data_IF_723874176165
#
_entry.id   IF_723874176165
#
_cell.length_a   1.000
_cell.length_b   1.000
_cell.length_c   1.000
_cell.angle_alpha   90.00
_cell.angle_beta   90.00
_cell.angle_gamma   90.00
#
_symmetry.space_group_name_H-M   'P 1'
#
loop_
_entity.id
_entity.type
_entity.pdbx_description
1 polymer ?
2 non-polymer ?
3 water ?
#
# COMPACT_ATOMS: atom_id res chain seq x y z
N UNK A 2 13.46 -25.84 12.58
CA UNK A 2 12.65 -24.66 12.32
C UNK A 2 12.50 -23.80 13.57
N UNK A 3 12.56 -22.49 13.40
CA UNK A 3 12.40 -21.57 14.51
C UNK A 3 10.93 -21.46 14.89
N UNK A 4 10.66 -21.51 16.19
CA UNK A 4 9.32 -21.25 16.69
C UNK A 4 9.01 -19.76 16.61
N UNK A 5 7.72 -19.39 16.63
CA UNK A 5 7.40 -17.96 16.70
C UNK A 5 8.00 -17.26 17.91
N UNK A 6 8.03 -17.95 19.06
CA UNK A 6 8.68 -17.40 20.25
C UNK A 6 10.16 -17.14 20.00
N UNK A 7 10.79 -17.95 19.15
CA UNK A 7 12.22 -17.86 18.89
C UNK A 7 12.56 -16.92 17.74
N UNK A 8 11.67 -16.82 16.75
CA UNK A 8 11.90 -15.91 15.63
C UNK A 8 11.86 -14.46 16.08
N UNK A 9 10.86 -14.10 16.89
CA UNK A 9 10.74 -12.73 17.40
C UNK A 9 11.99 -12.33 18.17
N UNK A 10 12.54 -13.26 18.95
CA UNK A 10 13.76 -12.99 19.70
C UNK A 10 14.95 -12.77 18.77
N UNK A 11 14.94 -13.41 17.59
CA UNK A 11 16.02 -13.21 16.63
C UNK A 11 15.92 -11.84 15.96
N UNK A 12 14.70 -11.40 15.66
CA UNK A 12 14.51 -10.07 15.10
C UNK A 12 14.95 -8.98 16.07
N UNK A 13 14.81 -9.22 17.38
CA UNK A 13 15.19 -8.23 18.38
C UNK A 13 16.68 -7.92 18.30
N UNK A 14 17.52 -8.96 18.29
CA UNK A 14 18.96 -8.73 18.23
C UNK A 14 19.40 -8.18 16.88
N UNK A 15 18.58 -8.32 15.84
CA UNK A 15 18.91 -7.77 14.53
C UNK A 15 18.68 -6.27 14.44
N UNK A 16 18.07 -5.67 15.47
CA UNK A 16 17.74 -4.25 15.42
C UNK A 16 18.99 -3.43 15.16
N UNK A 17 18.92 -2.45 14.25
CA UNK A 17 20.10 -1.64 13.94
C UNK A 17 20.48 -0.76 15.10
N UNK A 18 21.74 -0.34 15.18
CA UNK A 18 22.12 0.64 16.20
C UNK A 18 21.57 2.01 15.87
N UNK A 19 21.54 2.88 16.88
CA UNK A 19 21.09 4.24 16.66
C UNK A 19 22.15 5.03 15.91
N UNK A 20 21.68 5.99 15.10
CA UNK A 20 22.56 6.81 14.30
C UNK A 20 22.31 8.27 14.65
N UNK A 21 23.39 9.06 14.64
CA UNK A 21 23.32 10.49 14.93
C UNK A 21 23.60 11.28 13.66
N UNK A 22 23.00 12.47 13.58
CA UNK A 22 23.24 13.39 12.49
C UNK A 22 23.83 14.70 13.00
N UNK A 23 23.42 15.14 14.20
CA UNK A 23 23.98 16.30 14.89
C UNK A 23 24.14 17.52 13.99
N UNK A 24 23.05 18.23 13.71
CA UNK A 24 23.09 19.33 12.76
C UNK A 24 21.76 20.06 12.72
N UNK A 25 21.72 21.29 12.18
CA UNK A 25 22.91 22.12 12.03
C UNK A 25 22.86 23.39 12.87
N UNK A 27 23.05 26.63 12.92
CA UNK A 27 22.40 27.28 11.79
C UNK A 27 20.95 26.83 11.61
N UNK A 28 20.06 27.76 11.28
CA UNK A 28 18.65 27.39 11.01
C UNK A 28 18.56 26.52 9.77
N UNK A 29 17.36 25.97 9.57
CA UNK A 29 17.09 25.02 8.50
C UNK A 29 16.69 25.74 7.21
N UNK A 30 17.31 25.33 6.11
CA UNK A 30 16.90 25.72 4.77
C UNK A 30 16.31 24.52 4.05
N UNK A 31 15.81 24.75 2.84
CA UNK A 31 15.30 23.63 2.04
C UNK A 31 16.41 22.64 1.72
N UNK A 32 17.61 23.15 1.40
CA UNK A 32 18.71 22.27 1.04
C UNK A 32 19.38 21.66 2.27
N UNK A 33 19.49 22.43 3.36
CA UNK A 33 20.14 21.90 4.55
C UNK A 33 19.31 20.80 5.20
N UNK A 34 17.98 20.96 5.23
CA UNK A 34 17.13 19.90 5.77
C UNK A 34 17.16 18.67 4.87
N UNK A 35 17.04 18.86 3.55
CA UNK A 35 17.13 17.73 2.64
C UNK A 35 18.50 17.06 2.69
N UNK A 36 19.54 17.84 2.99
CA UNK A 36 20.87 17.24 3.17
C UNK A 36 20.91 16.36 4.41
N UNK A 37 20.32 16.84 5.52
CA UNK A 37 20.35 16.08 6.75
C UNK A 37 19.51 14.81 6.67
N UNK A 38 18.36 14.88 6.01
CA UNK A 38 17.50 13.71 5.90
C UNK A 38 18.10 12.65 4.97
N UNK A 39 18.68 13.08 3.85
CA UNK A 39 19.32 12.13 2.95
C UNK A 39 20.60 11.56 3.56
N UNK A 40 21.34 12.38 4.29
CA UNK A 40 22.54 11.89 4.97
C UNK A 40 22.17 10.92 6.08
N UNK A 41 21.07 11.18 6.79
CA UNK A 41 20.60 10.24 7.80
C UNK A 41 20.21 8.91 7.18
N UNK A 42 19.45 8.96 6.08
CA UNK A 42 19.04 7.74 5.42
C UNK A 42 20.23 6.92 4.94
N UNK A 43 21.23 7.58 4.37
CA UNK A 43 22.45 6.89 3.93
C UNK A 43 23.07 6.10 5.07
N UNK A 44 23.19 6.73 6.25
CA UNK A 44 23.76 6.05 7.40
C UNK A 44 22.88 4.89 7.84
N UNK A 45 21.55 5.08 7.80
CA UNK A 45 20.64 4.01 8.19
C UNK A 45 20.65 2.87 7.18
N UNK A 46 20.78 3.20 5.89
CA UNK A 46 20.77 2.16 4.86
C UNK A 46 21.94 1.20 5.02
N UNK A 47 23.08 1.68 5.52
CA UNK A 47 24.19 0.79 5.81
C UNK A 47 23.79 -0.28 6.81
N UNK A 48 23.13 0.14 7.90
CA UNK A 48 22.72 -0.80 8.93
C UNK A 48 21.55 -1.67 8.48
N UNK A 49 20.75 -1.18 7.53
CA UNK A 49 19.63 -1.98 7.02
C UNK A 49 20.12 -3.25 6.33
N UNK A 50 21.29 -3.18 5.68
CA UNK A 50 21.85 -4.36 5.02
C UNK A 50 22.18 -5.43 6.04
N UNK A 51 22.81 -5.05 7.15
CA UNK A 51 23.11 -6.00 8.20
C UNK A 51 21.84 -6.52 8.87
N UNK A 52 20.84 -5.64 9.05
CA UNK A 52 19.58 -6.06 9.65
C UNK A 52 18.88 -7.09 8.78
N UNK A 53 18.78 -6.84 7.48
CA UNK A 53 18.11 -7.77 6.57
C UNK A 53 18.79 -9.13 6.57
N UNK A 54 20.12 -9.15 6.51
CA UNK A 54 20.86 -10.41 6.50
C UNK A 54 20.74 -11.17 7.81
N UNK A 55 20.26 -10.54 8.88
CA UNK A 55 20.03 -11.24 10.13
C UNK A 55 18.61 -11.78 10.26
N UNK A 56 17.72 -11.45 9.32
CA UNK A 56 16.40 -12.08 9.30
C UNK A 56 16.55 -13.53 8.86
N UNK A 57 16.04 -14.50 9.62
CA UNK A 57 16.30 -15.91 9.31
C UNK A 57 15.83 -16.28 7.91
N UNK A 58 16.75 -16.83 7.12
CA UNK A 58 16.46 -17.26 5.78
C UNK A 58 16.78 -16.26 4.69
N UNK A 59 17.00 -14.99 5.04
CA UNK A 59 17.24 -13.99 4.02
C UNK A 59 18.53 -14.27 3.25
N UNK A 60 19.58 -14.70 3.94
CA UNK A 60 20.83 -15.00 3.26
C UNK A 60 20.71 -16.23 2.37
N UNK A 61 19.73 -17.09 2.62
CA UNK A 61 19.49 -18.25 1.76
C UNK A 61 18.78 -17.88 0.47
N UNK A 62 18.08 -16.75 0.45
CA UNK A 62 17.49 -16.26 -0.80
C UNK A 62 18.59 -15.91 -1.79
N UNK A 63 18.28 -16.08 -3.08
CA UNK A 63 19.24 -15.77 -4.12
C UNK A 63 19.68 -14.30 -4.04
N UNK A 64 20.85 -14.02 -4.61
CA UNK A 64 21.35 -12.65 -4.63
C UNK A 64 20.39 -11.73 -5.36
N UNK A 65 19.76 -12.22 -6.43
CA UNK A 65 18.75 -11.44 -7.14
C UNK A 65 17.58 -11.10 -6.22
N UNK A 66 17.12 -12.09 -5.44
CA UNK A 66 15.99 -11.86 -4.54
C UNK A 66 16.34 -10.84 -3.47
N UNK A 67 17.53 -10.96 -2.87
CA UNK A 67 17.94 -10.04 -1.82
C UNK A 67 17.94 -8.60 -2.30
N UNK A 68 18.53 -8.36 -3.48
CA UNK A 68 18.55 -7.01 -4.04
C UNK A 68 17.15 -6.56 -4.41
N UNK A 69 16.32 -7.47 -4.93
CA UNK A 69 14.96 -7.12 -5.32
C UNK A 69 14.15 -6.66 -4.11
N UNK A 70 14.24 -7.40 -3.00
CA UNK A 70 13.50 -7.03 -1.80
C UNK A 70 14.01 -5.72 -1.22
N UNK A 71 15.32 -5.54 -1.17
CA UNK A 71 15.89 -4.33 -0.59
C UNK A 71 15.55 -3.10 -1.44
N UNK A 72 15.64 -3.23 -2.77
CA UNK A 72 15.32 -2.11 -3.65
C UNK A 72 13.87 -1.66 -3.49
N UNK A 73 12.98 -2.58 -3.14
CA UNK A 73 11.56 -2.29 -3.10
C UNK A 73 11.09 -1.74 -1.76
N UNK A 74 11.77 -2.07 -0.67
CA UNK A 74 11.25 -1.80 0.67
C UNK A 74 12.06 -0.80 1.48
N UNK A 75 13.22 -0.35 1.00
CA UNK A 75 14.13 0.38 1.88
C UNK A 75 13.50 1.67 2.39
N UNK A 76 12.70 2.35 1.55
CA UNK A 76 12.01 3.55 2.02
C UNK A 76 10.92 3.20 3.04
N UNK A 77 10.20 2.11 2.80
CA UNK A 77 9.20 1.66 3.77
C UNK A 77 9.83 1.34 5.12
N UNK A 78 10.97 0.66 5.10
CA UNK A 78 11.63 0.27 6.34
C UNK A 78 12.14 1.49 7.08
N UNK A 79 12.71 2.46 6.36
CA UNK A 79 13.11 3.72 6.99
C UNK A 79 11.92 4.43 7.61
N UNK A 80 10.78 4.41 6.94
CA UNK A 80 9.61 5.11 7.43
C UNK A 80 8.94 4.37 8.58
N UNK A 81 8.90 3.04 8.51
CA UNK A 81 8.35 2.27 9.62
C UNK A 81 9.18 2.44 10.88
N UNK A 82 10.51 2.51 10.73
CA UNK A 82 11.36 2.76 11.88
C UNK A 82 11.17 4.16 12.44
N UNK A 83 10.94 5.14 11.57
CA UNK A 83 10.62 6.49 12.02
C UNK A 83 9.31 6.51 12.80
N UNK A 84 8.29 5.78 12.32
CA UNK A 84 6.99 5.79 12.99
C UNK A 84 7.07 5.19 14.38
N UNK A 85 7.88 4.14 14.55
CA UNK A 85 8.03 3.50 15.85
C UNK A 85 8.73 4.45 16.83
N UNK A 86 9.78 5.14 16.38
CA UNK A 86 10.49 6.07 17.24
C UNK A 86 9.60 7.24 17.66
N UNK A 87 8.60 7.59 16.86
CA UNK A 87 7.75 8.74 17.11
C UNK A 87 6.38 8.37 17.66
N UNK A 88 6.17 7.10 18.02
CA UNK A 88 4.82 6.62 18.29
C UNK A 88 4.21 7.28 19.53
N UNK A 89 5.03 7.72 20.48
CA UNK A 89 4.52 8.26 21.74
C UNK A 89 4.72 9.76 21.85
N UNK A 90 4.82 10.47 20.73
CA UNK A 90 5.05 11.91 20.73
C UNK A 90 4.32 12.53 19.56
N UNK A 91 3.02 12.81 19.73
CA UNK A 91 2.25 13.43 18.64
C UNK A 91 2.85 14.75 18.21
N UNK A 92 2.69 15.05 16.92
CA UNK A 92 3.19 16.28 16.35
C UNK A 92 4.69 16.35 16.13
N UNK A 93 5.42 15.26 16.38
CA UNK A 93 6.86 15.26 16.26
C UNK A 93 7.31 14.01 15.52
N UNK A 94 8.35 14.18 14.69
CA UNK A 94 8.99 13.09 13.98
C UNK A 94 10.41 12.93 14.51
N UNK A 95 10.67 11.79 15.15
CA UNK A 95 11.98 11.51 15.73
C UNK A 95 12.82 10.78 14.68
N UNK A 96 13.40 11.54 13.75
CA UNK A 96 14.23 10.94 12.71
C UNK A 96 15.45 10.26 13.29
N UNK A 97 16.22 10.98 14.07
CA UNK A 97 17.36 10.44 14.79
C UNK A 97 17.33 11.02 16.20
N UNK A 98 18.12 10.51 17.15
CA UNK A 98 18.21 11.17 18.46
C UNK A 98 18.41 12.67 18.34
N UNK A 99 19.57 13.11 17.85
CA UNK A 99 19.83 14.55 17.73
C UNK A 99 19.16 15.19 16.52
N UNK A 100 17.98 14.69 16.12
CA UNK A 100 17.20 15.31 15.06
C UNK A 100 15.72 15.02 15.25
N UNK A 101 15.07 15.79 16.13
CA UNK A 101 13.65 15.66 16.41
C UNK A 101 12.95 16.86 15.80
N UNK A 102 12.13 16.62 14.77
CA UNK A 102 11.48 17.69 14.04
C UNK A 102 10.02 17.80 14.43
N UNK A 103 9.59 19.00 14.80
CA UNK A 103 8.17 19.29 14.91
C UNK A 103 7.55 19.30 13.52
N UNK A 104 6.23 19.12 13.49
CA UNK A 104 5.52 19.04 12.21
C UNK A 104 5.72 20.31 11.39
N UNK A 105 5.57 21.47 12.02
CA UNK A 105 5.62 22.73 11.29
C UNK A 105 7.00 23.03 10.71
N UNK A 106 8.05 22.40 11.23
CA UNK A 106 9.40 22.66 10.72
C UNK A 106 9.57 22.24 9.27
N UNK A 107 8.63 21.46 8.71
CA UNK A 107 8.74 21.08 7.32
C UNK A 107 8.57 22.22 6.35
N UNK A 108 7.83 23.27 6.75
CA UNK A 108 7.48 24.38 5.87
C UNK A 108 8.65 24.88 5.02
N UNK A 109 9.89 24.65 5.44
CA UNK A 109 11.05 25.14 4.71
C UNK A 109 11.34 24.36 3.43
N UNK A 110 10.83 23.14 3.30
CA UNK A 110 11.03 22.31 2.12
C UNK A 110 9.72 22.21 1.37
N UNK A 111 9.76 22.47 0.06
CA UNK A 111 8.56 22.43 -0.76
C UNK A 111 8.01 21.02 -0.84
N UNK A 112 6.74 20.86 -0.45
CA UNK A 112 6.05 19.59 -0.55
C UNK A 112 6.33 18.59 0.54
N UNK A 113 7.12 18.94 1.55
CA UNK A 113 7.46 17.97 2.59
C UNK A 113 6.36 17.87 3.63
N UNK A 114 5.57 18.94 3.81
CA UNK A 114 4.51 18.93 4.82
C UNK A 114 3.50 17.82 4.53
N UNK A 115 3.21 17.58 3.26
CA UNK A 115 2.30 16.49 2.90
C UNK A 115 2.84 15.15 3.37
N UNK A 116 4.13 14.89 3.13
CA UNK A 116 4.73 13.63 3.54
C UNK A 116 4.77 13.53 5.05
N UNK A 117 5.08 14.63 5.74
CA UNK A 117 5.14 14.62 7.20
C UNK A 117 3.79 14.26 7.79
N UNK A 118 2.71 14.88 7.29
CA UNK A 118 1.38 14.61 7.83
C UNK A 118 0.97 13.16 7.59
N UNK A 119 1.38 12.58 6.47
CA UNK A 119 1.12 11.16 6.23
C UNK A 119 1.86 10.29 7.24
N UNK A 120 3.13 10.61 7.50
CA UNK A 120 3.91 9.85 8.46
C UNK A 120 3.35 10.01 9.87
N UNK A 121 2.92 11.22 10.22
CA UNK A 121 2.38 11.46 11.55
C UNK A 121 1.02 10.79 11.73
N UNK A 122 0.17 10.85 10.71
CA UNK A 122 -1.15 10.23 10.82
C UNK A 122 -1.05 8.71 10.92
N UNK A 123 -0.17 8.11 10.13
CA UNK A 123 0.04 6.67 10.24
C UNK A 123 0.66 6.31 11.59
N UNK A 124 1.53 7.18 12.11
CA UNK A 124 2.09 6.98 13.44
C UNK A 124 0.99 7.04 14.50
N UNK A 125 0.00 7.92 14.29
CA UNK A 125 -1.09 8.04 15.26
C UNK A 125 -1.95 6.77 15.29
N UNK A 126 -2.13 6.13 14.14
CA UNK A 126 -2.92 4.90 14.11
C UNK A 126 -2.22 3.79 14.89
N UNK A 127 -0.89 3.70 14.78
CA UNK A 127 -0.16 2.71 15.57
C UNK A 127 -0.25 3.01 17.06
N UNK A 128 -0.21 4.30 17.43
CA UNK A 128 -0.32 4.66 18.83
C UNK A 128 -1.69 4.31 19.38
N UNK A 129 -2.75 4.57 18.61
CA UNK A 129 -4.10 4.22 19.06
C UNK A 129 -4.29 2.71 19.13
N UNK A 130 -3.55 1.95 18.33
CA UNK A 130 -3.57 0.49 18.40
C UNK A 130 -2.71 -0.07 19.52
N UNK A 131 -1.93 0.78 20.20
CA UNK A 131 -1.00 0.35 21.24
C UNK A 131 -0.07 -0.74 20.71
N UNK A 132 0.67 -0.39 19.65
CA UNK A 132 1.54 -1.32 18.96
C UNK A 132 2.61 -1.85 19.91
N UNK A 133 2.67 -3.18 20.03
CA UNK A 133 3.63 -3.83 20.90
C UNK A 133 5.01 -3.89 20.24
N UNK A 134 6.04 -4.03 21.07
CA UNK A 134 7.40 -4.22 20.56
C UNK A 134 7.48 -5.43 19.66
N UNK A 135 6.90 -6.55 20.10
CA UNK A 135 6.94 -7.78 19.30
C UNK A 135 6.20 -7.61 17.99
N UNK A 136 5.07 -6.90 18.00
CA UNK A 136 4.33 -6.64 16.77
C UNK A 136 5.16 -5.78 15.81
N UNK A 137 5.86 -4.77 16.35
CA UNK A 137 6.69 -3.92 15.51
C UNK A 137 7.79 -4.73 14.81
N UNK A 138 8.42 -5.64 15.55
CA UNK A 138 9.50 -6.43 14.97
C UNK A 138 8.99 -7.34 13.85
N UNK A 139 7.81 -7.92 14.03
CA UNK A 139 7.22 -8.74 12.96
C UNK A 139 6.85 -7.91 11.75
N UNK A 140 6.14 -6.80 11.98
CA UNK A 140 5.63 -5.98 10.89
C UNK A 140 6.78 -5.46 10.03
N UNK A 141 7.85 -4.98 10.66
CA UNK A 141 8.96 -4.42 9.89
C UNK A 141 9.65 -5.50 9.06
N UNK A 142 9.76 -6.71 9.59
CA UNK A 142 10.30 -7.81 8.80
C UNK A 142 9.35 -8.18 7.67
N UNK A 143 8.04 -8.14 7.94
CA UNK A 143 7.05 -8.42 6.89
C UNK A 143 7.12 -7.42 5.76
N UNK A 144 7.49 -6.17 6.06
CA UNK A 144 7.61 -5.18 5.00
C UNK A 144 8.73 -5.54 4.04
N UNK A 145 9.85 -6.04 4.56
CA UNK A 145 10.95 -6.46 3.71
C UNK A 145 10.53 -7.64 2.84
N UNK A 146 9.85 -8.62 3.42
CA UNK A 146 9.56 -9.87 2.73
C UNK A 146 8.31 -9.80 1.85
N UNK A 147 7.51 -8.75 1.98
CA UNK A 147 6.29 -8.59 1.19
C UNK A 147 6.42 -7.51 0.12
N UNK A 148 7.54 -6.80 0.06
CA UNK A 148 7.65 -5.64 -0.81
C UNK A 148 7.70 -6.04 -2.28
N UNK A 149 8.36 -7.16 -2.59
CA UNK A 149 8.53 -7.55 -3.99
C UNK A 149 7.20 -7.92 -4.63
N UNK A 150 7.07 -7.62 -5.91
CA UNK A 150 5.87 -7.92 -6.68
C UNK A 150 5.98 -9.28 -7.39
N UNK A 151 7.10 -9.52 -8.05
CA UNK A 151 7.31 -10.78 -8.77
C UNK A 151 8.63 -11.43 -8.37
N UNK A 161 13.60 -22.07 -7.16
CA UNK A 161 13.76 -22.70 -5.86
C UNK A 161 13.82 -21.65 -4.75
N UNK A 162 14.38 -20.49 -5.07
CA UNK A 162 14.48 -19.40 -4.10
C UNK A 162 13.16 -18.68 -3.89
N UNK A 163 12.23 -18.78 -4.85
CA UNK A 163 10.93 -18.14 -4.67
C UNK A 163 10.09 -18.87 -3.62
N UNK A 164 10.15 -20.20 -3.61
CA UNK A 164 9.41 -20.96 -2.61
C UNK A 164 9.95 -20.74 -1.21
N UNK A 165 11.26 -20.46 -1.09
CA UNK A 165 11.84 -20.18 0.22
C UNK A 165 11.39 -18.84 0.77
N UNK A 166 11.17 -17.86 -0.11
CA UNK A 166 10.70 -16.55 0.35
C UNK A 166 9.29 -16.65 0.93
N UNK A 167 8.41 -17.41 0.28
CA UNK A 167 7.05 -17.59 0.80
C UNK A 167 7.07 -18.26 2.17
N UNK A 168 8.04 -19.14 2.41
CA UNK A 168 8.16 -19.78 3.72
C UNK A 168 8.54 -18.75 4.78
N UNK A 169 9.48 -17.86 4.46
CA UNK A 169 9.91 -16.87 5.44
C UNK A 169 8.78 -15.92 5.79
N UNK A 170 7.99 -15.50 4.80
CA UNK A 170 6.87 -14.61 5.08
C UNK A 170 5.81 -15.31 5.91
N UNK A 171 5.59 -16.61 5.66
CA UNK A 171 4.67 -17.38 6.49
C UNK A 171 5.16 -17.46 7.93
N UNK A 172 6.49 -17.59 8.12
CA UNK A 172 7.04 -17.67 9.47
C UNK A 172 6.82 -16.37 10.23
N UNK A 173 7.12 -15.23 9.60
CA UNK A 173 6.94 -13.96 10.28
C UNK A 173 5.46 -13.67 10.49
N UNK A 174 4.61 -14.10 9.56
CA UNK A 174 3.16 -13.93 9.75
C UNK A 174 2.65 -14.80 10.89
N UNK A 175 3.11 -16.05 10.97
CA UNK A 175 2.75 -16.90 12.09
C UNK A 175 3.24 -16.32 13.40
N UNK A 176 4.43 -15.73 13.41
CA UNK A 176 4.93 -15.06 14.60
C UNK A 176 4.00 -13.93 15.03
N UNK A 177 3.52 -13.13 14.07
CA UNK A 177 2.61 -12.05 14.39
C UNK A 177 1.30 -12.59 14.95
N UNK A 178 0.73 -13.61 14.30
CA UNK A 178 -0.50 -14.23 14.79
C UNK A 178 -0.28 -14.80 16.19
N UNK A 179 0.90 -15.37 16.43
CA UNK A 179 1.22 -15.90 17.76
C UNK A 179 1.30 -14.76 18.78
N UNK A 180 1.92 -13.65 18.40
CA UNK A 180 2.02 -12.50 19.30
C UNK A 180 0.63 -12.00 19.68
N UNK A 181 -0.25 -11.86 18.68
CA UNK A 181 -1.62 -11.40 18.96
C UNK A 181 -2.36 -12.41 19.82
N UNK A 182 -2.17 -13.70 19.54
CA UNK A 182 -2.88 -14.74 20.29
C UNK A 182 -2.46 -14.75 21.76
N UNK A 183 -1.17 -14.54 22.02
CA UNK A 183 -0.69 -14.57 23.40
C UNK A 183 -1.15 -13.38 24.22
N UNK A 184 -1.72 -12.34 23.59
CA UNK A 184 -2.29 -11.23 24.35
C UNK A 184 -3.58 -11.61 25.06
N UNK A 185 -4.19 -12.74 24.70
CA UNK A 185 -5.36 -13.22 25.38
C UNK A 185 -6.66 -12.52 25.05
N UNK A 186 -6.69 -11.67 24.02
CA UNK A 186 -7.91 -10.98 23.64
C UNK A 186 -8.82 -11.96 22.91
N UNK A 187 -10.07 -11.54 22.66
CA UNK A 187 -11.04 -12.42 22.04
C UNK A 187 -10.59 -12.85 20.65
N UNK A 188 -11.07 -14.01 20.22
CA UNK A 188 -10.77 -14.50 18.87
C UNK A 188 -11.24 -13.50 17.82
N UNK A 189 -12.38 -12.85 18.06
CA UNK A 189 -12.83 -11.80 17.15
C UNK A 189 -11.91 -10.58 17.25
N UNK A 190 -11.40 -10.29 18.44
CA UNK A 190 -10.47 -9.18 18.60
C UNK A 190 -9.11 -9.49 17.99
N UNK A 191 -8.73 -10.78 17.93
CA UNK A 191 -7.46 -11.15 17.32
C UNK A 191 -7.48 -10.92 15.81
N UNK A 192 -8.58 -11.29 15.15
CA UNK A 192 -8.71 -11.01 13.73
C UNK A 192 -8.81 -9.51 13.48
N UNK A 193 -9.55 -8.80 14.34
CA UNK A 193 -9.67 -7.35 14.20
C UNK A 193 -8.31 -6.67 14.31
N UNK A 194 -7.47 -7.13 15.23
CA UNK A 194 -6.16 -6.50 15.41
C UNK A 194 -5.21 -6.85 14.27
N UNK A 195 -5.23 -8.10 13.81
CA UNK A 195 -4.41 -8.48 12.67
C UNK A 195 -4.80 -7.69 11.43
N UNK A 196 -6.11 -7.52 11.20
CA UNK A 196 -6.57 -6.79 10.04
C UNK A 196 -6.17 -5.32 10.11
N UNK A 197 -6.32 -4.69 11.27
CA UNK A 197 -5.96 -3.28 11.42
C UNK A 197 -4.47 -3.07 11.21
N UNK A 198 -3.64 -4.00 11.69
CA UNK A 198 -2.20 -3.86 11.52
C UNK A 198 -1.81 -3.96 10.05
N UNK A 199 -2.36 -4.94 9.33
CA UNK A 199 -1.94 -5.17 7.95
C UNK A 199 -2.55 -4.16 6.99
N UNK A 200 -3.69 -3.57 7.33
CA UNK A 200 -4.21 -2.47 6.53
C UNK A 200 -3.30 -1.26 6.58
N UNK A 201 -2.59 -1.06 7.69
CA UNK A 201 -1.65 0.04 7.80
C UNK A 201 -0.41 -0.15 6.95
N UNK A 202 -0.15 -1.38 6.49
CA UNK A 202 0.94 -1.60 5.55
C UNK A 202 0.71 -0.83 4.25
N UNK A 203 -0.54 -0.78 3.79
CA UNK A 203 -0.87 0.03 2.62
C UNK A 203 -0.56 1.50 2.86
N UNK A 204 -0.84 2.00 4.07
CA UNK A 204 -0.56 3.39 4.38
C UNK A 204 0.95 3.64 4.41
N UNK A 205 1.74 2.66 4.86
CA UNK A 205 3.18 2.80 4.81
C UNK A 205 3.66 2.84 3.36
N UNK A 206 3.04 2.03 2.49
CA UNK A 206 3.40 2.04 1.08
C UNK A 206 3.06 3.38 0.43
N UNK A 207 1.87 3.92 0.72
CA UNK A 207 1.50 5.22 0.16
C UNK A 207 2.49 6.29 0.59
N UNK A 208 2.92 6.26 1.85
CA UNK A 208 3.94 7.21 2.31
C UNK A 208 5.27 6.97 1.62
N UNK A 209 5.63 5.70 1.41
CA UNK A 209 6.88 5.40 0.73
C UNK A 209 6.86 5.86 -0.72
N UNK A 210 5.75 5.62 -1.42
CA UNK A 210 5.66 6.05 -2.82
C UNK A 210 5.63 7.57 -2.93
N UNK A 211 4.88 8.24 -2.04
CA UNK A 211 4.80 9.69 -2.11
C UNK A 211 6.07 10.35 -1.59
N UNK A 212 6.62 9.83 -0.49
CA UNK A 212 7.87 10.35 0.03
C UNK A 212 9.04 10.16 -0.91
N UNK A 213 8.93 9.23 -1.85
CA UNK A 213 9.95 8.98 -2.88
C UNK A 213 9.68 9.75 -4.16
N UNK A 214 8.40 9.91 -4.51
CA UNK A 214 8.02 10.88 -5.54
C UNK A 214 8.53 12.26 -5.19
N UNK A 215 8.53 12.60 -3.90
CA UNK A 215 9.03 13.90 -3.47
C UNK A 215 10.56 13.98 -3.57
N UNK A 216 11.25 12.90 -3.21
CA UNK A 216 12.70 12.89 -3.34
C UNK A 216 13.14 13.00 -4.80
N UNK A 217 12.33 12.48 -5.72
CA UNK A 217 12.65 12.63 -7.14
C UNK A 217 12.50 14.07 -7.59
N UNK A 218 11.47 14.77 -7.09
CA UNK A 218 11.30 16.18 -7.42
C UNK A 218 12.41 17.03 -6.82
N UNK A 219 12.96 16.63 -5.68
CA UNK A 219 14.09 17.35 -5.11
C UNK A 219 15.36 17.12 -5.92
N UNK A 220 15.43 16.02 -6.66
CA UNK A 220 16.59 15.77 -7.51
C UNK A 220 16.53 16.59 -8.80
N UNK A 221 15.35 16.66 -9.42
CA UNK A 221 15.18 17.49 -10.60
C UNK A 221 15.32 18.97 -10.26
N UNK A 222 14.90 19.37 -9.06
CA UNK A 222 15.10 20.73 -8.58
C UNK A 222 16.54 20.99 -8.17
N UNK A 223 17.39 19.96 -8.19
CA UNK A 223 18.80 20.05 -7.78
C UNK A 223 18.94 20.47 -6.33
N UNK A 224 18.00 20.05 -5.48
CA UNK A 224 18.15 20.24 -4.04
C UNK A 224 19.02 19.15 -3.45
N UNK A 225 18.90 17.93 -3.97
CA UNK A 225 19.70 16.79 -3.52
C UNK A 225 20.41 16.19 -4.73
N UNK A 226 21.58 15.58 -4.56
CA UNK A 226 22.31 15.05 -5.72
C UNK A 226 21.73 13.76 -6.28
N UNK A 227 21.41 12.79 -5.41
CA UNK A 227 21.02 11.46 -5.85
C UNK A 227 19.59 11.18 -5.41
N UNK A 228 18.93 10.29 -6.14
CA UNK A 228 17.56 9.86 -5.88
C UNK A 228 17.48 8.49 -5.23
N UNK A 229 18.12 7.48 -5.83
CA UNK A 229 18.14 6.13 -5.25
C UNK A 229 19.21 6.09 -4.17
N UNK A 230 18.80 6.35 -2.94
CA UNK A 230 19.74 6.43 -1.83
C UNK A 230 20.35 5.05 -1.52
N UNK A 231 19.62 3.97 -1.80
CA UNK A 231 20.17 2.64 -1.57
C UNK A 231 21.32 2.35 -2.55
N UNK A 232 21.12 2.68 -3.82
CA UNK A 232 22.17 2.47 -4.81
C UNK A 232 23.38 3.35 -4.53
N UNK A 233 23.14 4.60 -4.12
CA UNK A 233 24.24 5.50 -3.80
C UNK A 233 25.06 4.98 -2.62
N UNK A 234 24.39 4.37 -1.65
CA UNK A 234 25.09 3.82 -0.49
C UNK A 234 25.99 2.66 -0.91
N UNK A 235 25.45 1.71 -1.69
CA UNK A 235 26.22 0.52 -2.05
C UNK A 235 27.39 0.87 -2.96
N UNK A 236 27.29 1.94 -3.75
CA UNK A 236 28.40 2.35 -4.59
C UNK A 236 29.52 2.99 -3.76
N UNK A 237 29.15 3.81 -2.76
CA UNK A 237 30.14 4.57 -2.03
C UNK A 237 30.83 3.75 -0.95
N UNK A 238 30.10 2.84 -0.30
CA UNK A 238 30.66 2.08 0.81
C UNK A 238 31.40 0.85 0.31
N UNK A 239 32.49 0.51 0.99
CA UNK A 239 33.38 -0.57 0.57
C UNK A 239 33.24 -1.72 1.54
N UNK A 240 33.59 -2.92 1.06
CA UNK A 240 33.47 -4.15 1.83
C UNK A 240 34.69 -4.37 2.71
N UNK A 241 34.47 -5.05 3.83
CA UNK A 241 35.56 -5.43 4.73
C UNK A 241 35.59 -6.95 4.92
N UNK B 1 -27.15 -4.43 12.81
CA UNK B 1 -28.01 -5.43 12.18
C UNK B 1 -27.84 -5.40 10.66
N UNK B 2 -27.95 -4.21 10.07
CA UNK B 2 -27.62 -4.05 8.67
C UNK B 2 -26.13 -4.29 8.41
N UNK B 3 -25.29 -4.11 9.42
CA UNK B 3 -23.88 -4.40 9.34
C UNK B 3 -23.55 -5.84 9.72
N UNK B 4 -24.55 -6.70 9.82
CA UNK B 4 -24.31 -8.10 10.14
C UNK B 4 -23.50 -8.75 9.01
N UNK B 5 -22.61 -9.70 9.35
CA UNK B 5 -21.72 -10.28 8.34
C UNK B 5 -22.45 -10.85 7.12
N UNK B 6 -23.38 -11.78 7.36
CA UNK B 6 -24.13 -12.36 6.26
C UNK B 6 -24.93 -11.31 5.50
N UNK B 7 -25.45 -10.31 6.22
CA UNK B 7 -26.26 -9.27 5.58
C UNK B 7 -25.40 -8.26 4.83
N UNK B 8 -24.27 -7.87 5.42
CA UNK B 8 -23.40 -6.89 4.77
C UNK B 8 -22.87 -7.41 3.44
N UNK B 9 -22.54 -8.70 3.39
CA UNK B 9 -22.06 -9.29 2.14
C UNK B 9 -23.16 -9.26 1.09
N UNK B 10 -24.40 -9.56 1.49
CA UNK B 10 -25.50 -9.50 0.54
C UNK B 10 -25.74 -8.08 0.06
N UNK B 11 -25.63 -7.09 0.96
CA UNK B 11 -25.72 -5.70 0.55
C UNK B 11 -24.59 -5.34 -0.41
N UNK B 12 -23.36 -5.77 -0.10
CA UNK B 12 -22.25 -5.55 -1.00
C UNK B 12 -22.47 -6.24 -2.34
N UNK B 13 -23.09 -7.42 -2.33
CA UNK B 13 -23.35 -8.15 -3.56
C UNK B 13 -24.38 -7.44 -4.42
N UNK B 14 -25.40 -6.86 -3.79
CA UNK B 14 -26.43 -6.12 -4.52
C UNK B 14 -26.01 -4.71 -4.90
N UNK B 15 -24.89 -4.23 -4.37
CA UNK B 15 -24.38 -2.90 -4.71
C UNK B 15 -23.39 -2.93 -5.86
N UNK B 16 -23.12 -4.11 -6.42
CA UNK B 16 -22.11 -4.22 -7.46
C UNK B 16 -22.51 -3.39 -8.68
N UNK B 17 -21.57 -2.65 -9.27
CA UNK B 17 -21.92 -1.80 -10.40
C UNK B 17 -22.20 -2.62 -11.64
N UNK B 18 -23.00 -2.11 -12.56
CA UNK B 18 -23.25 -2.84 -13.82
C UNK B 18 -22.00 -2.88 -14.69
N UNK B 19 -21.95 -3.88 -15.56
CA UNK B 19 -20.83 -4.01 -16.49
C UNK B 19 -20.83 -2.86 -17.48
N UNK B 20 -19.68 -2.23 -17.64
CA UNK B 20 -19.51 -1.14 -18.60
C UNK B 20 -19.05 -1.73 -19.92
N UNK B 21 -19.75 -1.40 -21.00
CA UNK B 21 -19.47 -1.95 -22.33
C UNK B 21 -18.73 -0.89 -23.15
N UNK B 22 -17.42 -1.07 -23.30
CA UNK B 22 -16.61 -0.29 -24.22
C UNK B 22 -15.92 -1.26 -25.17
N UNK B 23 -15.70 -0.81 -26.40
CA UNK B 23 -15.19 -1.67 -27.46
C UNK B 23 -13.88 -1.12 -28.00
N UNK B 24 -13.22 -1.94 -28.81
CA UNK B 24 -11.96 -1.55 -29.41
C UNK B 24 -12.21 -0.59 -30.58
N UNK B 25 -11.35 0.41 -30.76
CA UNK B 25 -11.45 1.24 -31.96
C UNK B 25 -11.06 0.47 -33.20
N UNK B 26 -11.57 0.94 -34.35
CA UNK B 26 -11.31 0.25 -35.61
C UNK B 26 -9.84 0.34 -35.99
N UNK B 27 -9.24 1.53 -35.88
CA UNK B 27 -7.84 1.70 -36.20
C UNK B 27 -6.97 1.02 -35.15
N UNK B 28 -5.77 0.55 -35.54
CA UNK B 28 -4.87 -0.05 -34.57
C UNK B 28 -4.53 0.91 -33.44
N UNK B 29 -4.16 0.34 -32.29
CA UNK B 29 -3.94 1.12 -31.08
C UNK B 29 -2.72 2.02 -31.24
N UNK B 30 -2.93 3.33 -31.12
CA UNK B 30 -1.86 4.30 -30.96
C UNK B 30 -1.83 4.78 -29.51
N UNK B 31 -0.80 5.54 -29.18
CA UNK B 31 -0.66 6.01 -27.80
C UNK B 31 -1.82 6.92 -27.40
N UNK B 32 -2.27 7.77 -28.32
CA UNK B 32 -3.36 8.68 -28.01
C UNK B 32 -4.69 7.93 -27.87
N UNK B 33 -4.95 6.97 -28.74
CA UNK B 33 -6.24 6.28 -28.73
C UNK B 33 -6.34 5.29 -27.58
N UNK B 34 -5.25 4.57 -27.28
CA UNK B 34 -5.30 3.63 -26.17
C UNK B 34 -5.43 4.35 -24.83
N UNK B 35 -4.66 5.43 -24.63
CA UNK B 35 -4.83 6.26 -23.45
C UNK B 35 -6.19 6.93 -23.41
N UNK B 36 -6.93 6.93 -24.52
CA UNK B 36 -8.26 7.51 -24.58
C UNK B 36 -9.37 6.48 -24.33
N UNK B 37 -9.22 5.27 -24.86
CA UNK B 37 -10.19 4.23 -24.58
C UNK B 37 -10.14 3.78 -23.12
N UNK B 38 -9.00 3.97 -22.47
CA UNK B 38 -8.87 3.60 -21.06
C UNK B 38 -9.44 4.67 -20.14
N UNK B 39 -9.18 5.95 -20.44
CA UNK B 39 -9.74 7.02 -19.62
C UNK B 39 -11.23 7.20 -19.86
N UNK B 40 -11.71 6.85 -21.07
CA UNK B 40 -13.15 6.85 -21.31
C UNK B 40 -13.82 5.75 -20.51
N UNK B 41 -13.25 4.54 -20.52
CA UNK B 41 -13.77 3.46 -19.68
C UNK B 41 -13.74 3.84 -18.21
N UNK B 42 -12.63 4.43 -17.76
CA UNK B 42 -12.52 4.83 -16.36
C UNK B 42 -13.57 5.85 -15.99
N UNK B 43 -13.85 6.82 -16.88
CA UNK B 43 -14.85 7.83 -16.60
C UNK B 43 -16.23 7.20 -16.39
N UNK B 44 -16.58 6.23 -17.22
CA UNK B 44 -17.88 5.58 -17.09
C UNK B 44 -17.98 4.78 -15.78
N UNK B 45 -16.89 4.09 -15.42
CA UNK B 45 -16.91 3.32 -14.17
C UNK B 45 -16.96 4.23 -12.95
N UNK B 46 -16.36 5.42 -13.03
CA UNK B 46 -16.40 6.34 -11.91
C UNK B 46 -17.81 6.86 -11.65
N UNK B 47 -18.64 6.95 -12.69
CA UNK B 47 -20.04 7.31 -12.49
C UNK B 47 -20.73 6.26 -11.63
N UNK B 48 -20.48 4.99 -11.90
CA UNK B 48 -21.09 3.91 -11.13
C UNK B 48 -20.44 3.74 -9.78
N UNK B 49 -19.16 4.11 -9.64
CA UNK B 49 -18.49 3.98 -8.34
C UNK B 49 -19.10 4.89 -7.29
N UNK B 50 -19.60 6.05 -7.71
CA UNK B 50 -20.29 6.95 -6.77
C UNK B 50 -21.55 6.28 -6.24
N UNK B 51 -22.33 5.67 -7.13
CA UNK B 51 -23.55 4.97 -6.70
C UNK B 51 -23.21 3.75 -5.85
N UNK B 52 -22.15 3.03 -6.20
CA UNK B 52 -21.73 1.89 -5.40
C UNK B 52 -21.34 2.32 -3.99
N UNK B 53 -20.50 3.36 -3.89
CA UNK B 53 -20.04 3.83 -2.58
C UNK B 53 -21.21 4.33 -1.73
N UNK B 54 -22.08 5.16 -2.32
CA UNK B 54 -23.26 5.65 -1.61
C UNK B 54 -24.18 4.53 -1.16
N UNK B 55 -24.00 3.31 -1.67
CA UNK B 55 -24.86 2.18 -1.35
C UNK B 55 -24.28 1.29 -0.25
N UNK B 56 -23.03 1.51 0.15
CA UNK B 56 -22.46 0.77 1.27
C UNK B 56 -23.03 1.32 2.57
N UNK B 57 -23.55 0.48 3.46
CA UNK B 57 -24.26 0.98 4.65
C UNK B 57 -23.41 1.92 5.48
N UNK B 58 -23.98 3.09 5.78
CA UNK B 58 -23.31 4.08 6.60
C UNK B 58 -22.50 5.11 5.85
N UNK B 59 -22.21 4.88 4.56
CA UNK B 59 -21.38 5.81 3.81
C UNK B 59 -22.07 7.17 3.65
N UNK B 60 -23.36 7.16 3.32
CA UNK B 60 -24.09 8.42 3.17
C UNK B 60 -24.25 9.12 4.51
N UNK B 61 -24.07 8.42 5.62
CA UNK B 61 -24.12 9.03 6.94
C UNK B 61 -22.83 9.74 7.30
N UNK B 62 -21.76 9.54 6.54
CA UNK B 62 -20.51 10.25 6.77
C UNK B 62 -20.64 11.70 6.31
N UNK B 63 -19.72 12.54 6.78
CA UNK B 63 -19.71 13.93 6.37
C UNK B 63 -19.32 14.03 4.90
N UNK B 64 -19.71 15.16 4.28
CA UNK B 64 -19.40 15.37 2.88
C UNK B 64 -17.89 15.44 2.64
N UNK B 65 -17.15 16.01 3.59
CA UNK B 65 -15.70 16.04 3.46
C UNK B 65 -15.11 14.63 3.51
N UNK B 66 -15.67 13.76 4.36
CA UNK B 66 -15.15 12.41 4.47
C UNK B 66 -15.48 11.59 3.23
N UNK B 67 -16.69 11.75 2.68
CA UNK B 67 -17.05 11.04 1.46
C UNK B 67 -16.10 11.41 0.31
N UNK B 68 -15.86 12.71 0.13
CA UNK B 68 -14.93 13.15 -0.90
C UNK B 68 -13.52 12.68 -0.61
N UNK B 69 -13.13 12.68 0.68
CA UNK B 69 -11.82 12.19 1.07
C UNK B 69 -11.63 10.73 0.68
N UNK B 70 -12.61 9.88 1.01
CA UNK B 70 -12.49 8.46 0.74
C UNK B 70 -12.44 8.19 -0.77
N UNK B 71 -13.32 8.84 -1.53
CA UNK B 71 -13.36 8.62 -2.97
C UNK B 71 -12.11 9.15 -3.66
N UNK B 72 -11.64 10.33 -3.26
CA UNK B 72 -10.46 10.93 -3.89
C UNK B 72 -9.23 10.06 -3.69
N UNK B 73 -9.17 9.29 -2.60
CA UNK B 73 -7.99 8.51 -2.28
C UNK B 73 -8.05 7.07 -2.76
N UNK B 74 -9.22 6.57 -3.14
CA UNK B 74 -9.37 5.16 -3.47
C UNK B 74 -9.81 4.87 -4.89
N UNK B 75 -10.24 5.88 -5.67
CA UNK B 75 -10.91 5.59 -6.94
C UNK B 75 -10.01 4.80 -7.88
N UNK B 76 -8.73 5.17 -7.98
CA UNK B 76 -7.81 4.41 -8.82
C UNK B 76 -7.59 3.01 -8.27
N UNK B 77 -7.50 2.89 -6.94
CA UNK B 77 -7.33 1.58 -6.32
C UNK B 77 -8.55 0.70 -6.56
N UNK B 78 -9.75 1.28 -6.54
CA UNK B 78 -10.96 0.51 -6.76
C UNK B 78 -11.10 0.10 -8.22
N UNK B 79 -10.68 0.98 -9.14
CA UNK B 79 -10.70 0.62 -10.56
C UNK B 79 -9.78 -0.56 -10.83
N UNK B 80 -8.60 -0.57 -10.19
CA UNK B 80 -7.66 -1.66 -10.42
C UNK B 80 -8.12 -2.95 -9.75
N UNK B 81 -8.73 -2.85 -8.57
CA UNK B 81 -9.21 -4.05 -7.89
C UNK B 81 -10.29 -4.75 -8.69
N UNK B 82 -11.19 -3.97 -9.32
CA UNK B 82 -12.20 -4.57 -10.17
C UNK B 82 -11.63 -5.13 -11.46
N UNK B 83 -10.57 -4.52 -11.98
CA UNK B 83 -9.92 -5.04 -13.18
C UNK B 83 -9.24 -6.38 -12.90
N UNK B 84 -8.63 -6.52 -11.73
CA UNK B 84 -7.95 -7.77 -11.40
C UNK B 84 -8.95 -8.90 -11.17
N UNK B 85 -10.15 -8.58 -10.65
CA UNK B 85 -11.16 -9.62 -10.47
C UNK B 85 -11.71 -10.11 -11.80
N UNK B 86 -11.82 -9.23 -12.80
CA UNK B 86 -12.27 -9.65 -14.12
C UNK B 86 -11.20 -10.40 -14.88
N UNK B 87 -9.93 -10.24 -14.51
CA UNK B 87 -8.81 -10.89 -15.17
C UNK B 87 -8.25 -12.05 -14.38
N UNK B 88 -8.92 -12.45 -13.29
CA UNK B 88 -8.34 -13.43 -12.38
C UNK B 88 -8.22 -14.80 -13.05
N UNK B 89 -9.10 -15.11 -14.01
CA UNK B 89 -9.11 -16.41 -14.66
C UNK B 89 -8.65 -16.32 -16.12
N UNK B 90 -7.88 -15.30 -16.47
CA UNK B 90 -7.37 -15.13 -17.83
C UNK B 90 -5.93 -14.66 -17.75
N UNK B 91 -4.99 -15.58 -17.53
CA UNK B 91 -3.59 -15.19 -17.37
C UNK B 91 -3.04 -14.55 -18.64
N UNK B 92 -2.17 -13.56 -18.44
CA UNK B 92 -1.54 -12.86 -19.55
C UNK B 92 -2.39 -11.80 -20.21
N UNK B 93 -3.61 -11.58 -19.75
CA UNK B 93 -4.51 -10.61 -20.35
C UNK B 93 -5.15 -9.75 -19.27
N UNK B 94 -5.65 -8.59 -19.68
CA UNK B 94 -6.34 -7.66 -18.81
C UNK B 94 -7.72 -7.41 -19.35
N UNK B 95 -8.75 -7.82 -18.61
CA UNK B 95 -10.13 -7.73 -19.07
C UNK B 95 -10.71 -6.39 -18.63
N UNK B 96 -10.29 -5.31 -19.28
CA UNK B 96 -10.85 -4.00 -18.99
C UNK B 96 -12.35 -3.98 -19.22
N UNK B 97 -12.80 -4.64 -20.29
CA UNK B 97 -14.22 -4.71 -20.63
C UNK B 97 -14.44 -5.96 -21.46
N UNK B 98 -15.67 -6.49 -21.49
CA UNK B 98 -15.93 -7.70 -22.30
C UNK B 98 -15.45 -7.59 -23.74
N UNK B 99 -15.67 -6.45 -24.39
CA UNK B 99 -15.22 -6.23 -25.76
C UNK B 99 -13.90 -5.47 -25.83
N UNK B 100 -13.14 -5.44 -24.72
CA UNK B 100 -11.84 -4.77 -24.67
C UNK B 100 -10.92 -5.62 -23.79
N UNK B 101 -10.36 -6.66 -24.39
CA UNK B 101 -9.40 -7.55 -23.73
C UNK B 101 -8.03 -7.27 -24.30
N UNK B 102 -7.12 -6.82 -23.45
CA UNK B 102 -5.77 -6.43 -23.87
C UNK B 102 -4.77 -7.48 -23.40
N UNK B 103 -4.01 -8.03 -24.36
CA UNK B 103 -2.85 -8.83 -24.02
C UNK B 103 -1.76 -7.95 -23.44
N UNK B 104 -0.79 -8.58 -22.77
CA UNK B 104 0.25 -7.84 -22.06
C UNK B 104 1.03 -6.94 -23.01
N UNK B 105 1.60 -7.53 -24.07
CA UNK B 105 2.47 -6.80 -24.98
C UNK B 105 1.76 -5.68 -25.72
N UNK B 106 0.42 -5.64 -25.70
CA UNK B 106 -0.30 -4.57 -26.37
C UNK B 106 -0.01 -3.20 -25.75
N UNK B 107 0.58 -3.17 -24.57
CA UNK B 107 0.93 -1.91 -23.94
C UNK B 107 2.24 -1.34 -24.43
N UNK B 108 2.79 -1.92 -25.50
CA UNK B 108 4.04 -1.42 -26.04
C UNK B 108 3.87 -0.11 -26.81
N UNK B 109 2.63 0.31 -27.06
CA UNK B 109 2.37 1.49 -27.88
C UNK B 109 2.25 2.77 -27.06
N UNK B 110 2.09 2.68 -25.74
CA UNK B 110 2.07 3.85 -24.87
C UNK B 110 3.24 3.74 -23.91
N UNK B 111 3.87 4.89 -23.63
CA UNK B 111 5.10 4.91 -22.85
C UNK B 111 4.81 4.62 -21.37
N UNK B 112 5.36 3.53 -20.87
CA UNK B 112 5.44 3.30 -19.44
C UNK B 112 4.30 2.51 -18.81
N UNK B 113 3.29 2.10 -19.57
CA UNK B 113 2.20 1.34 -18.97
C UNK B 113 2.56 -0.13 -18.77
N UNK B 114 3.54 -0.65 -19.50
CA UNK B 114 3.91 -2.06 -19.35
C UNK B 114 4.37 -2.35 -17.93
N UNK B 115 5.10 -1.40 -17.33
CA UNK B 115 5.42 -1.53 -15.91
C UNK B 115 4.16 -1.62 -15.07
N UNK B 116 3.16 -0.79 -15.39
CA UNK B 116 1.90 -0.83 -14.66
C UNK B 116 1.11 -2.08 -15.01
N UNK B 117 1.15 -2.49 -16.28
CA UNK B 117 0.45 -3.71 -16.69
C UNK B 117 1.02 -4.93 -15.99
N UNK B 118 2.36 -5.00 -15.86
CA UNK B 118 2.97 -6.13 -15.18
C UNK B 118 2.63 -6.15 -13.69
N UNK B 119 2.52 -4.97 -13.06
CA UNK B 119 2.10 -4.93 -11.67
C UNK B 119 0.70 -5.47 -11.49
N UNK B 120 -0.22 -5.08 -12.38
CA UNK B 120 -1.61 -5.55 -12.28
C UNK B 120 -1.70 -7.05 -12.54
N UNK B 121 -0.99 -7.55 -13.56
CA UNK B 121 -1.04 -8.98 -13.86
C UNK B 121 -0.41 -9.80 -12.74
N UNK B 122 0.66 -9.29 -12.13
CA UNK B 122 1.32 -10.01 -11.04
C UNK B 122 0.41 -10.09 -9.82
N UNK B 123 -0.21 -8.98 -9.44
CA UNK B 123 -1.14 -9.01 -8.32
C UNK B 123 -2.36 -9.87 -8.64
N UNK B 124 -2.82 -9.83 -9.89
CA UNK B 124 -3.93 -10.69 -10.30
C UNK B 124 -3.54 -12.17 -10.17
N UNK B 125 -2.31 -12.51 -10.55
CA UNK B 125 -1.86 -13.90 -10.44
C UNK B 125 -1.82 -14.36 -8.99
N UNK B 126 -1.41 -13.48 -8.08
CA UNK B 126 -1.37 -13.84 -6.67
C UNK B 126 -2.78 -14.06 -6.13
N UNK B 127 -3.75 -13.27 -6.59
CA UNK B 127 -5.14 -13.52 -6.23
C UNK B 127 -5.65 -14.84 -6.82
N UNK B 128 -5.08 -15.25 -7.95
CA UNK B 128 -5.42 -16.56 -8.50
C UNK B 128 -4.85 -17.69 -7.67
N UNK B 129 -3.59 -17.53 -7.22
CA UNK B 129 -2.97 -18.55 -6.38
C UNK B 129 -3.70 -18.69 -5.06
N UNK B 130 -4.09 -17.58 -4.44
CA UNK B 130 -4.89 -17.62 -3.23
C UNK B 130 -6.31 -18.11 -3.49
N UNK B 131 -6.69 -18.29 -4.75
CA UNK B 131 -8.05 -18.67 -5.13
C UNK B 131 -9.07 -17.72 -4.50
N UNK B 132 -8.89 -16.44 -4.82
CA UNK B 132 -9.75 -15.39 -4.29
C UNK B 132 -11.22 -15.68 -4.60
N UNK B 133 -12.05 -15.65 -3.57
CA UNK B 133 -13.47 -15.88 -3.74
C UNK B 133 -14.15 -14.60 -4.20
N UNK B 134 -15.42 -14.73 -4.59
CA UNK B 134 -16.18 -13.56 -5.01
C UNK B 134 -16.55 -12.68 -3.82
N UNK B 135 -16.82 -13.30 -2.66
CA UNK B 135 -17.22 -12.53 -1.50
C UNK B 135 -16.04 -11.93 -0.76
N UNK B 136 -14.86 -12.56 -0.84
CA UNK B 136 -13.65 -11.91 -0.36
C UNK B 136 -13.36 -10.65 -1.16
N UNK B 137 -13.55 -10.72 -2.49
CA UNK B 137 -13.34 -9.56 -3.34
C UNK B 137 -14.30 -8.43 -2.99
N UNK B 138 -15.56 -8.76 -2.69
CA UNK B 138 -16.54 -7.73 -2.33
C UNK B 138 -16.15 -7.05 -1.03
N UNK B 139 -15.67 -7.81 -0.04
CA UNK B 139 -15.22 -7.21 1.21
C UNK B 139 -13.95 -6.41 1.00
N UNK B 140 -12.98 -6.96 0.27
CA UNK B 140 -11.71 -6.27 0.05
C UNK B 140 -11.92 -4.95 -0.66
N UNK B 141 -12.82 -4.94 -1.66
CA UNK B 141 -13.08 -3.70 -2.39
C UNK B 141 -13.71 -2.65 -1.47
N UNK B 142 -14.68 -3.07 -0.64
CA UNK B 142 -15.28 -2.14 0.31
C UNK B 142 -14.26 -1.67 1.34
N UNK B 143 -13.35 -2.56 1.76
CA UNK B 143 -12.31 -2.17 2.68
C UNK B 143 -11.39 -1.12 2.05
N UNK B 144 -11.06 -1.28 0.77
CA UNK B 144 -10.24 -0.30 0.07
C UNK B 144 -10.90 1.07 0.10
N UNK B 145 -12.21 1.11 -0.13
CA UNK B 145 -12.93 2.39 -0.11
C UNK B 145 -12.88 3.03 1.27
N UNK B 146 -13.03 2.22 2.33
CA UNK B 146 -13.10 2.78 3.67
C UNK B 146 -11.74 3.02 4.29
N UNK B 147 -10.69 2.34 3.83
CA UNK B 147 -9.38 2.42 4.47
C UNK B 147 -8.38 3.29 3.72
N UNK B 148 -8.61 3.58 2.44
CA UNK B 148 -7.58 4.26 1.65
C UNK B 148 -7.41 5.73 2.04
N UNK B 149 -8.41 6.35 2.65
CA UNK B 149 -8.23 7.73 3.11
C UNK B 149 -7.30 7.74 4.31
N UNK B 150 -6.35 8.68 4.32
CA UNK B 150 -5.37 8.77 5.37
C UNK B 150 -5.71 9.82 6.42
N UNK B 151 -6.58 10.77 6.10
CA UNK B 151 -6.95 11.89 6.97
C UNK B 151 -5.71 12.52 7.62
N UNK B 152 -4.71 12.95 6.82
CA UNK B 152 -3.46 13.44 7.39
C UNK B 152 -3.62 14.76 8.13
N UNK B 162 -18.27 11.99 13.24
CA UNK B 162 -18.21 11.37 11.93
C UNK B 162 -17.03 10.40 11.82
N UNK B 163 -15.98 10.68 12.59
CA UNK B 163 -14.83 9.79 12.61
C UNK B 163 -15.16 8.46 13.27
N UNK B 164 -16.10 8.45 14.21
CA UNK B 164 -16.47 7.21 14.88
C UNK B 164 -17.30 6.30 13.98
N UNK B 165 -18.08 6.88 13.07
CA UNK B 165 -18.92 6.06 12.20
C UNK B 165 -18.08 5.34 11.14
N UNK B 166 -17.06 6.01 10.60
CA UNK B 166 -16.21 5.37 9.60
C UNK B 166 -15.44 4.19 10.21
N UNK B 167 -14.95 4.35 11.45
CA UNK B 167 -14.27 3.26 12.11
C UNK B 167 -15.20 2.08 12.35
N UNK B 168 -16.48 2.33 12.58
CA UNK B 168 -17.43 1.25 12.78
C UNK B 168 -17.69 0.49 11.49
N UNK B 169 -17.79 1.21 10.38
CA UNK B 169 -18.03 0.55 9.09
C UNK B 169 -16.83 -0.30 8.69
N UNK B 170 -15.61 0.24 8.85
CA UNK B 170 -14.42 -0.52 8.50
C UNK B 170 -14.31 -1.80 9.33
N UNK B 171 -14.69 -1.73 10.60
CA UNK B 171 -14.70 -2.93 11.43
C UNK B 171 -15.82 -3.89 11.00
N UNK B 172 -16.95 -3.36 10.54
CA UNK B 172 -18.03 -4.23 10.09
C UNK B 172 -17.63 -5.01 8.84
N UNK B 173 -17.05 -4.32 7.85
CA UNK B 173 -16.57 -5.01 6.66
C UNK B 173 -15.45 -5.98 7.01
N UNK B 174 -14.65 -5.66 8.03
CA UNK B 174 -13.63 -6.59 8.50
C UNK B 174 -14.27 -7.84 9.08
N UNK B 175 -15.32 -7.69 9.89
CA UNK B 175 -16.04 -8.86 10.40
C UNK B 175 -16.63 -9.69 9.27
N UNK B 176 -17.05 -9.04 8.18
CA UNK B 176 -17.61 -9.77 7.06
C UNK B 176 -16.55 -10.62 6.36
N UNK B 177 -15.33 -10.08 6.22
CA UNK B 177 -14.26 -10.85 5.60
C UNK B 177 -13.85 -12.03 6.48
N UNK B 178 -13.80 -11.83 7.79
CA UNK B 178 -13.52 -12.94 8.70
C UNK B 178 -14.64 -13.97 8.63
N UNK B 179 -15.88 -13.51 8.45
CA UNK B 179 -17.01 -14.42 8.37
C UNK B 179 -17.00 -15.22 7.07
N UNK B 180 -16.58 -14.60 5.96
CA UNK B 180 -16.52 -15.31 4.70
C UNK B 180 -15.40 -16.36 4.73
N UNK B 181 -14.25 -16.02 5.32
CA UNK B 181 -13.17 -16.99 5.45
C UNK B 181 -13.57 -18.12 6.37
N UNK B 182 -14.33 -17.82 7.43
CA UNK B 182 -14.76 -18.85 8.36
C UNK B 182 -15.66 -19.88 7.69
N UNK B 183 -16.35 -19.48 6.62
CA UNK B 183 -17.20 -20.43 5.88
C UNK B 183 -16.38 -21.43 5.08
N UNK B 184 -15.08 -21.22 4.93
CA UNK B 184 -14.25 -22.17 4.17
C UNK B 184 -14.02 -23.46 4.95
N UNK B 185 -14.07 -23.39 6.28
CA UNK B 185 -13.90 -24.57 7.11
C UNK B 185 -12.47 -24.98 7.37
N UNK B 186 -11.49 -24.18 6.96
CA UNK B 186 -10.08 -24.50 7.19
C UNK B 186 -9.75 -24.24 8.65
N UNK B 187 -8.53 -24.60 9.05
CA UNK B 187 -8.13 -24.48 10.45
C UNK B 187 -8.05 -23.01 10.86
N UNK B 188 -8.07 -22.79 12.18
CA UNK B 188 -7.98 -21.44 12.71
C UNK B 188 -6.67 -20.77 12.29
N UNK B 189 -5.58 -21.53 12.29
CA UNK B 189 -4.31 -20.99 11.82
C UNK B 189 -4.36 -20.68 10.32
N UNK B 190 -5.04 -21.54 9.55
CA UNK B 190 -5.18 -21.28 8.12
C UNK B 190 -6.10 -20.10 7.85
N UNK B 191 -7.08 -19.87 8.74
CA UNK B 191 -7.96 -18.72 8.57
C UNK B 191 -7.22 -17.41 8.80
N UNK B 192 -6.28 -17.40 9.74
CA UNK B 192 -5.48 -16.20 9.97
C UNK B 192 -4.48 -15.98 8.84
N UNK B 193 -3.91 -17.07 8.32
CA UNK B 193 -2.94 -16.97 7.23
C UNK B 193 -3.59 -16.39 5.98
N UNK B 194 -4.77 -16.90 5.61
CA UNK B 194 -5.47 -16.38 4.44
C UNK B 194 -5.81 -14.90 4.64
N UNK B 195 -6.34 -14.54 5.81
CA UNK B 195 -6.64 -13.15 6.08
C UNK B 195 -5.40 -12.27 5.94
N UNK B 196 -4.24 -12.78 6.38
CA UNK B 196 -3.01 -12.01 6.27
C UNK B 196 -2.53 -11.95 4.83
N UNK B 197 -2.59 -13.08 4.11
CA UNK B 197 -2.17 -13.08 2.72
C UNK B 197 -3.06 -12.20 1.86
N UNK B 198 -4.36 -12.15 2.18
CA UNK B 198 -5.28 -11.30 1.43
C UNK B 198 -4.98 -9.83 1.65
N UNK B 199 -4.78 -9.43 2.90
CA UNK B 199 -4.58 -8.02 3.23
C UNK B 199 -3.18 -7.53 2.91
N UNK B 200 -2.19 -8.43 2.88
CA UNK B 200 -0.85 -8.01 2.48
C UNK B 200 -0.83 -7.61 1.02
N UNK B 201 -1.73 -8.15 0.21
CA UNK B 201 -1.84 -7.75 -1.19
C UNK B 201 -2.40 -6.35 -1.36
N UNK B 202 -3.11 -5.83 -0.34
CA UNK B 202 -3.59 -4.46 -0.41
C UNK B 202 -2.46 -3.47 -0.62
N UNK B 203 -1.28 -3.76 -0.07
CA UNK B 203 -0.11 -2.90 -0.32
C UNK B 203 0.29 -2.94 -1.78
N UNK B 204 0.17 -4.10 -2.43
CA UNK B 204 0.53 -4.19 -3.84
C UNK B 204 -0.50 -3.49 -4.72
N UNK B 205 -1.79 -3.55 -4.34
CA UNK B 205 -2.80 -2.79 -5.06
C UNK B 205 -2.58 -1.29 -4.89
N UNK B 206 -2.28 -0.86 -3.66
CA UNK B 206 -1.99 0.55 -3.41
C UNK B 206 -0.76 1.00 -4.17
N UNK B 207 0.28 0.15 -4.22
CA UNK B 207 1.49 0.48 -4.97
C UNK B 207 1.16 0.66 -6.45
N UNK B 208 0.34 -0.25 -7.00
CA UNK B 208 -0.11 -0.08 -8.39
C UNK B 208 -0.98 1.16 -8.53
N UNK B 209 -1.78 1.46 -7.51
CA UNK B 209 -2.61 2.67 -7.54
C UNK B 209 -1.74 3.92 -7.68
N UNK B 210 -0.66 3.99 -6.91
CA UNK B 210 0.20 5.18 -6.95
C UNK B 210 1.04 5.21 -8.23
N UNK B 211 1.54 4.07 -8.68
CA UNK B 211 2.40 4.05 -9.86
C UNK B 211 1.62 4.28 -11.13
N UNK B 212 0.51 3.55 -11.32
CA UNK B 212 -0.35 3.77 -12.47
C UNK B 212 -0.90 5.17 -12.54
N UNK B 213 -1.02 5.85 -11.41
CA UNK B 213 -1.47 7.24 -11.33
C UNK B 213 -0.33 8.22 -11.56
N UNK B 214 0.86 7.90 -11.05
CA UNK B 214 2.06 8.66 -11.41
C UNK B 214 2.28 8.66 -12.91
N UNK B 215 1.94 7.56 -13.57
CA UNK B 215 2.03 7.49 -15.03
C UNK B 215 0.98 8.36 -15.70
N UNK B 216 -0.20 8.48 -15.10
CA UNK B 216 -1.25 9.31 -15.68
C UNK B 216 -0.89 10.78 -15.61
N UNK B 217 -0.15 11.19 -14.58
CA UNK B 217 0.34 12.57 -14.52
C UNK B 217 1.35 12.84 -15.62
N UNK B 218 2.20 11.86 -15.92
CA UNK B 218 3.16 12.01 -17.01
C UNK B 218 2.46 12.14 -18.36
N UNK B 219 1.29 11.51 -18.51
CA UNK B 219 0.55 11.63 -19.77
C UNK B 219 -0.12 12.98 -19.91
N UNK B 220 -0.56 13.59 -18.81
CA UNK B 220 -1.12 14.93 -18.88
C UNK B 220 -0.04 15.95 -19.21
N UNK B 221 1.18 15.75 -18.69
CA UNK B 221 2.27 16.67 -18.98
C UNK B 221 2.75 16.53 -20.42
N UNK B 222 2.57 15.36 -21.03
CA UNK B 222 2.91 15.15 -22.43
C UNK B 222 1.76 15.44 -23.38
N UNK B 223 0.64 15.94 -22.84
CA UNK B 223 -0.54 16.29 -23.64
C UNK B 223 -1.12 15.09 -24.38
N UNK B 224 -1.00 13.90 -23.79
CA UNK B 224 -1.67 12.72 -24.33
C UNK B 224 -3.10 12.62 -23.80
N UNK B 225 -3.31 13.03 -22.54
CA UNK B 225 -4.64 13.05 -21.95
C UNK B 225 -4.91 14.47 -21.44
N UNK B 226 -6.18 14.90 -21.37
CA UNK B 226 -6.46 16.27 -20.92
C UNK B 226 -6.11 16.52 -19.47
N UNK B 227 -6.72 15.75 -18.57
CA UNK B 227 -6.61 15.99 -17.13
C UNK B 227 -6.12 14.74 -16.43
N UNK B 228 -5.71 14.92 -15.17
CA UNK B 228 -5.05 13.90 -14.36
C UNK B 228 -6.01 13.25 -13.36
N UNK B 229 -6.76 14.05 -12.61
CA UNK B 229 -7.74 13.54 -11.66
C UNK B 229 -9.00 13.14 -12.44
N UNK B 230 -9.15 11.84 -12.69
CA UNK B 230 -10.30 11.38 -13.46
C UNK B 230 -11.59 11.47 -12.67
N UNK B 231 -11.52 11.30 -11.34
CA UNK B 231 -12.71 11.48 -10.51
C UNK B 231 -13.20 12.93 -10.57
N UNK B 232 -12.27 13.88 -10.44
CA UNK B 232 -12.63 15.29 -10.58
C UNK B 232 -13.20 15.59 -11.96
N UNK B 233 -12.61 15.00 -13.00
CA UNK B 233 -13.11 15.21 -14.35
C UNK B 233 -14.51 14.64 -14.52
N UNK B 234 -14.76 13.45 -13.98
CA UNK B 234 -16.10 12.87 -14.06
C UNK B 234 -17.13 13.75 -13.38
N UNK B 235 -16.83 14.19 -12.15
CA UNK B 235 -17.78 15.00 -11.40
C UNK B 235 -18.02 16.35 -12.05
N UNK B 236 -17.01 16.92 -12.70
CA UNK B 236 -17.19 18.22 -13.34
C UNK B 236 -18.06 18.12 -14.59
N UNK B 237 -18.00 17.00 -15.30
CA UNK B 237 -18.66 16.88 -16.60
C UNK B 237 -20.08 16.34 -16.50
N UNK B 238 -20.39 15.57 -15.46
CA UNK B 238 -21.69 14.94 -15.35
C UNK B 238 -22.65 15.80 -14.53
N UNK B 239 -23.94 15.65 -14.81
CA UNK B 239 -24.98 16.48 -14.22
C UNK B 239 -25.83 15.64 -13.29
N UNK B 240 -26.41 16.29 -12.29
CA UNK B 240 -27.32 15.63 -11.36
C UNK B 240 -28.71 15.53 -11.96
N UNK B 241 -29.38 14.41 -11.70
CA UNK B 241 -30.73 14.20 -12.19
C UNK B 241 -31.74 14.99 -11.35
#
# INVERSE_FOLDING_TARGET
MALSPEQLVLTLLEAEPPHVLISRPSAPFTEASMMMSLTKLADKELVHMISWAKKIPGFVELSLFDQVRLLESCWMEVLMMGLMWRSIDHPGKLIFAPDLVLDRDEGKCVEGILEIFDMLLATTSRFRELKLQHKEYLCVKAMILLNSSMYPLVTATQDADSSRKLAHLLNAVTDALVWVIAKSGISSQQQSMRLANLLMLLSHVRHASNKGMEHLLNMKCKNVVPVYDLLLEMLNAHVLRGDKSSITG
MALSPEQLVLTLLEAEPPHVLISRPSAPFTEASMMMSLTKLADKELVHMISWAKKIPGFVELSLFDQVRLLESCWMEVLMMGLMWRSIDHPGKLIFAPDLVLDRDEGKCVEGILEIFDMLLATTSRFRELKLQHKEYLCVKAMILLNSSMYPLVTATQDADSSRKLAHLLNAVTDALVWVIAKSGISSQQQSMRLANLLMLLSHVRHASNKGMEHLLNMKCKNVVPVYDLLLEMLNAHVLRGDKSSITG
#
